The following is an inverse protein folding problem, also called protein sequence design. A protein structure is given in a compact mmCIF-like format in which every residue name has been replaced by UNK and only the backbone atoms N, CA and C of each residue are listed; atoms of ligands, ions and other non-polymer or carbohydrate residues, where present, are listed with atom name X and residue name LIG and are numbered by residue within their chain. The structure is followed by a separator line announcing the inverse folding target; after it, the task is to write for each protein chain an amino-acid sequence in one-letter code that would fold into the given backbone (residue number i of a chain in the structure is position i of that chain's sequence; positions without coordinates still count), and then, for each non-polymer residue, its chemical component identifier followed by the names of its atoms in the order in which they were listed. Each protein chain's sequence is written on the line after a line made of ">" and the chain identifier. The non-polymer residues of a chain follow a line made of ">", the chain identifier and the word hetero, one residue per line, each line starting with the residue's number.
data_IF_312039899441
#
_entry.id   IF_312039899441
#
_cell.length_a   1.000
_cell.length_b   1.000
_cell.length_c   1.000
_cell.angle_alpha   90.00
_cell.angle_beta   90.00
_cell.angle_gamma   90.00
#
_symmetry.space_group_name_H-M   'P 1'
#
loop_
_entity.id
_entity.type
_entity.pdbx_description
1 polymer ?
#
# COMPACT_ATOMS: atom_id res chain seq x y z
N UNK A 1 -55.75 -24.53 12.94
CA UNK A 1 -55.06 -23.06 13.35
C UNK A 1 -53.43 -23.94 14.01
N UNK A 2 -53.25 -24.81 13.34
CA UNK A 2 -52.24 -25.23 13.87
C UNK A 2 -50.68 -24.96 14.11
N UNK A 3 -50.25 -24.80 14.66
CA UNK A 3 -49.00 -23.81 14.96
C UNK A 3 -47.63 -25.35 14.78
N UNK A 4 -46.28 -24.74 14.17
CA UNK A 4 -45.42 -25.73 14.14
C UNK A 4 -44.01 -24.89 14.97
N UNK A 5 -43.44 -24.79 15.69
CA UNK A 5 -42.42 -24.11 16.35
C UNK A 5 -41.05 -25.03 15.59
N UNK A 6 -39.96 -23.99 15.01
CA UNK A 6 -38.95 -25.26 14.58
C UNK A 6 -37.92 -25.22 15.77
N UNK A 7 -37.68 -26.58 15.73
CA UNK A 7 -36.37 -26.87 16.33
C UNK A 7 -35.09 -26.78 15.99
N UNK A 8 -34.63 -26.20 17.18
CA UNK A 8 -32.80 -25.83 17.29
C UNK A 8 -32.36 -27.08 17.62
N UNK A 9 -31.20 -27.11 16.78
CA UNK A 9 -30.19 -27.99 17.46
C UNK A 9 -29.15 -27.68 17.55
N UNK A 10 -28.61 -27.70 18.54
CA UNK A 10 -27.34 -26.92 19.52
C UNK A 10 -26.30 -28.23 19.61
N UNK A 11 -25.28 -28.45 18.70
CA UNK A 11 -23.79 -29.37 18.67
C UNK A 11 -22.88 -28.42 19.62
N UNK A 12 -23.06 -29.55 20.70
CA UNK A 12 -21.61 -29.22 21.76
C UNK A 12 -20.54 -29.99 21.22
N UNK A 13 -19.44 -28.90 20.87
CA UNK A 13 -18.42 -30.04 20.74
C UNK A 13 -17.12 -29.62 21.83
N UNK A 14 -16.85 -31.05 22.82
CA UNK A 14 -15.99 -30.95 24.15
C UNK A 14 -15.18 -31.76 23.05
N UNK A 15 -13.82 -30.84 23.79
CA UNK A 15 -12.59 -31.38 23.67
C UNK A 15 -11.46 -30.96 24.58
N UNK A 16 -10.97 -31.74 25.10
CA UNK A 16 -10.14 -32.15 26.07
C UNK A 16 -8.76 -31.03 25.81
N UNK A 17 -8.34 -30.19 26.79
CA UNK A 17 -7.07 -29.82 26.91
C UNK A 17 -5.70 -30.84 27.41
N UNK A 18 -4.66 -31.50 26.44
CA UNK A 18 -3.62 -32.10 26.95
C UNK A 18 -2.21 -30.99 26.12
N UNK A 19 -1.75 -30.58 27.10
CA UNK A 19 -0.07 -30.49 27.21
C UNK A 19 1.24 -29.99 25.67
N UNK A 20 1.37 -28.92 25.56
CA UNK A 20 2.64 -28.67 25.13
C UNK A 20 3.12 -29.39 24.65
N UNK A 21 2.90 -29.48 23.10
CA UNK A 21 4.02 -29.05 21.79
C UNK A 21 4.57 -28.01 21.04
N UNK A 22 5.20 -28.22 21.29
CA UNK A 22 6.02 -27.00 20.34
C UNK A 22 6.19 -27.12 19.02
N UNK A 23 5.06 -26.26 18.59
CA UNK A 23 4.83 -26.55 16.96
C UNK A 23 6.06 -25.74 16.39
N UNK A 24 7.09 -26.44 15.67
CA UNK A 24 7.40 -25.92 14.46
C UNK A 24 7.25 -26.20 13.75
N UNK A 25 6.87 -24.93 13.12
CA UNK A 25 5.96 -24.34 11.48
C UNK A 25 6.45 -25.16 10.59
N UNK A 26 6.08 -25.99 10.00
CA UNK A 26 6.09 -26.80 8.68
C UNK A 26 6.59 -25.67 7.72
N UNK A 27 7.71 -25.37 7.06
CA UNK A 27 7.89 -24.69 5.78
C UNK A 27 6.81 -25.14 4.53
N UNK A 28 6.05 -24.58 4.53
CA UNK A 28 4.60 -24.36 3.70
C UNK A 28 4.85 -23.71 3.00
N UNK A 29 6.15 -24.79 1.35
CA UNK A 29 5.76 -24.60 0.45
C UNK A 29 4.19 -23.86 -0.10
N UNK A 30 4.01 -22.60 0.01
CA UNK A 30 2.63 -21.86 -1.09
C UNK A 30 2.61 -22.45 -2.65
N UNK A 31 1.81 -22.89 -2.46
CA UNK A 31 1.39 -23.02 -4.08
C UNK A 31 1.10 -21.58 -5.01
N UNK A 32 2.51 -20.61 -5.30
CA UNK A 32 2.55 -19.55 -5.88
C UNK A 32 1.54 -19.80 -7.39
N UNK A 33 0.31 -19.36 -7.11
CA UNK A 33 -0.91 -19.66 -8.43
C UNK A 33 -0.44 -18.33 -9.28
N UNK A 34 0.53 -18.34 -10.14
CA UNK A 34 1.05 -17.15 -11.39
C UNK A 34 -0.40 -17.55 -12.27
N UNK A 35 -1.19 -16.60 -12.38
CA UNK A 35 -2.26 -16.46 -13.56
C UNK A 35 -1.13 -15.44 -14.82
N UNK A 36 -0.69 -16.69 -15.84
CA UNK A 36 -0.45 -16.20 -16.86
C UNK A 36 1.66 -15.67 -16.54
N UNK A 37 2.00 -16.45 -17.49
CA UNK A 37 2.87 -16.65 -17.98
C UNK A 37 4.48 -16.29 -16.54
N UNK A 38 5.11 -17.03 -15.83
CA UNK A 38 6.10 -17.05 -15.36
C UNK A 38 7.38 -18.08 -15.68
N UNK A 39 8.05 -17.08 -16.44
CA UNK A 39 9.60 -17.82 -17.02
C UNK A 39 10.42 -17.05 -16.82
N UNK A 40 11.36 -17.58 -15.35
CA UNK A 40 12.53 -16.85 -14.81
C UNK A 40 12.22 -16.29 -13.64
N UNK A 41 12.93 -16.44 -12.66
CA UNK A 41 12.76 -16.07 -11.32
C UNK A 41 14.17 -14.74 -10.88
N UNK A 42 15.06 -14.22 -12.17
CA UNK A 42 15.79 -13.51 -11.82
C UNK A 42 15.75 -12.06 -12.41
N UNK A 43 14.02 -12.04 -12.73
CA UNK A 43 13.43 -10.53 -13.69
C UNK A 43 12.40 -10.53 -13.03
N UNK A 44 11.53 -10.61 -11.76
CA UNK A 44 10.62 -10.50 -11.87
C UNK A 44 10.90 -9.28 -10.97
N UNK A 45 9.89 -7.70 -11.53
CA UNK A 45 9.93 -6.40 -10.84
C UNK A 45 8.42 -6.64 -10.12
N UNK A 46 8.65 -7.08 -8.65
CA UNK A 46 7.47 -6.97 -7.30
C UNK A 46 7.88 -5.46 -7.10
N UNK A 47 6.13 -5.26 -6.43
CA UNK A 47 6.24 -4.41 -5.74
C UNK A 47 7.41 -4.96 -4.30
N UNK A 48 7.43 -3.80 -3.98
CA UNK A 48 8.41 -3.32 -2.85
C UNK A 48 7.80 -2.53 -1.75
N UNK A 49 7.31 -2.34 -0.49
CA UNK A 49 6.64 -1.81 0.60
C UNK A 49 7.21 -0.49 1.44
N UNK A 50 6.39 0.45 1.58
CA UNK A 50 7.14 1.78 1.84
C UNK A 50 8.49 1.88 2.93
N UNK A 51 8.75 1.13 3.65
CA UNK A 51 9.99 0.89 4.35
C UNK A 51 10.62 0.63 3.61
N UNK A 52 11.07 -0.37 2.56
CA UNK A 52 11.74 -0.35 1.50
C UNK A 52 12.85 0.77 1.28
N UNK A 53 11.95 1.93 0.60
CA UNK A 53 11.91 2.89 0.35
C UNK A 53 12.79 3.99 1.46
N UNK A 54 12.45 3.63 2.48
CA UNK A 54 12.75 4.60 3.24
C UNK A 54 13.95 4.41 3.48
N UNK A 55 14.35 3.30 3.77
CA UNK A 55 15.66 2.67 3.75
C UNK A 55 16.72 3.18 2.80
N UNK A 56 16.55 2.53 1.28
CA UNK A 56 16.66 3.42 -0.01
C UNK A 56 17.17 5.21 0.32
N UNK A 57 16.34 5.69 0.49
CA UNK A 57 16.93 6.85 0.86
C UNK A 57 17.82 7.52 1.76
N UNK A 58 18.03 6.42 2.90
CA UNK A 58 19.31 6.70 3.55
C UNK A 58 20.12 6.52 3.44
N UNK A 59 20.63 5.28 1.68
CA UNK A 59 21.80 5.06 1.33
C UNK A 59 22.51 6.08 0.37
N UNK A 60 23.86 5.70 0.40
CA UNK A 60 24.50 6.48 -0.95
C UNK A 60 25.14 5.53 -1.67
N UNK A 61 24.10 5.10 -2.79
CA UNK A 61 24.68 3.57 -3.79
C UNK A 61 24.76 3.83 -4.68
N UNK A 62 25.93 3.55 -5.32
CA UNK A 62 26.21 3.83 -7.12
C UNK A 62 24.94 3.20 -7.39
N UNK A 63 24.24 1.90 -7.36
CA UNK A 63 22.58 2.10 -7.80
C UNK A 63 21.42 2.81 -7.09
N UNK A 64 21.38 3.70 -6.99
CA UNK A 64 20.12 4.79 -6.52
C UNK A 64 19.20 4.65 -7.26
N UNK A 65 18.23 3.76 -7.06
CA UNK A 65 17.19 3.64 -7.70
C UNK A 65 16.02 4.52 -7.53
N UNK A 66 16.11 5.85 -6.27
CA UNK A 66 15.64 6.33 -6.00
C UNK A 66 16.05 7.92 -6.84
N UNK A 67 17.64 8.06 -7.02
CA UNK A 67 17.54 8.99 -8.27
C UNK A 67 16.91 9.15 -9.39
N UNK A 68 17.08 7.61 -10.19
CA UNK A 68 16.78 7.11 -11.53
C UNK A 68 15.21 7.36 -11.92
N UNK A 69 14.57 6.67 -10.56
CA UNK A 69 13.03 7.46 -10.30
C UNK A 69 12.53 9.04 -10.50
N UNK A 70 13.57 10.04 -9.76
CA UNK A 70 13.14 11.55 -9.76
C UNK A 70 13.15 11.69 -11.35
N UNK A 71 12.39 13.07 -11.48
CA UNK A 71 11.50 13.77 -10.35
C UNK A 71 9.83 12.75 -10.62
N UNK A 72 9.58 12.59 -8.98
CA UNK A 72 7.62 11.85 -9.08
C UNK A 72 6.81 13.58 -8.57
N UNK A 73 6.07 13.22 -9.10
CA UNK A 73 5.15 14.00 -8.77
C UNK A 73 3.70 13.45 -8.29
N UNK A 74 3.13 14.19 -7.29
CA UNK A 74 1.81 13.93 -6.14
C UNK A 74 0.91 15.27 -6.29
N UNK A 75 0.34 14.51 -7.47
CA UNK A 75 -0.97 15.71 -7.60
C UNK A 75 -0.43 16.16 -9.48
N UNK A 76 -1.24 17.02 -10.03
CA UNK A 76 -0.83 17.87 -11.22
C UNK A 76 0.00 18.38 -11.18
N UNK A 77 0.78 18.66 -12.11
CA UNK A 77 2.30 19.24 -12.22
C UNK A 77 1.97 20.39 -12.56
N UNK A 78 2.14 21.55 -11.48
CA UNK A 78 1.96 22.83 -11.54
C UNK A 78 0.45 23.38 -11.08
N UNK A 79 -0.02 22.25 -10.34
CA UNK A 79 -1.24 22.59 -9.44
C UNK A 79 -0.76 23.30 -7.62
N UNK A 80 -1.66 24.18 -7.07
CA UNK A 80 -1.41 24.70 -5.91
C UNK A 80 -0.86 23.76 -4.86
N UNK A 81 -1.16 22.40 -4.73
CA UNK A 81 -1.97 21.27 -3.76
C UNK A 81 -1.08 20.42 -4.54
N UNK A 82 -0.09 20.24 -5.57
CA UNK A 82 0.43 19.23 -5.71
C UNK A 82 1.76 19.30 -5.44
N UNK A 83 3.18 18.36 -5.49
CA UNK A 83 4.24 17.89 -5.05
C UNK A 83 4.89 17.89 -6.22
N UNK A 84 6.28 18.27 -6.34
CA UNK A 84 7.15 17.59 -7.41
C UNK A 84 8.33 17.29 -6.40
N UNK A 85 8.85 16.62 -6.32
CA UNK A 85 9.86 15.62 -6.01
C UNK A 85 10.91 15.75 -6.77
N UNK A 86 11.97 16.28 -6.25
CA UNK A 86 13.16 16.34 -7.05
C UNK A 86 14.51 15.82 -6.61
N UNK A 87 14.35 15.55 -5.20
CA UNK A 87 15.82 14.67 -4.37
C UNK A 87 15.24 13.94 -3.60
N UNK A 88 16.13 13.18 -3.14
CA UNK A 88 16.14 12.16 -2.21
C UNK A 88 15.29 12.88 -0.89
N UNK A 89 15.84 13.95 -0.45
CA UNK A 89 15.41 14.66 1.02
C UNK A 89 14.19 14.81 0.90
N UNK A 90 13.47 14.91 -0.41
CA UNK A 90 11.91 15.27 -0.35
C UNK A 90 11.17 13.66 -0.42
N UNK A 91 11.62 12.84 -1.28
CA UNK A 91 11.39 11.59 -0.87
C UNK A 91 11.35 11.08 0.48
N UNK A 92 12.26 11.33 1.12
CA UNK A 92 12.41 10.72 2.58
C UNK A 92 11.31 11.57 3.38
N UNK A 93 11.15 13.01 3.43
CA UNK A 93 10.17 13.64 3.89
C UNK A 93 8.39 13.04 3.88
N UNK A 94 8.37 13.07 2.46
CA UNK A 94 7.08 12.03 2.32
C UNK A 94 6.91 10.96 3.07
N UNK A 95 7.92 10.08 2.89
CA UNK A 95 7.92 8.78 3.18
C UNK A 95 7.47 8.53 4.89
N UNK A 96 8.31 9.63 5.59
CA UNK A 96 8.13 9.35 6.52
C UNK A 96 6.95 9.99 7.67
N UNK A 97 6.34 11.16 6.52
CA UNK A 97 5.36 11.42 6.88
C UNK A 97 4.60 12.86 7.58
N UNK A 98 5.87 12.83 8.69
CA UNK A 98 5.73 13.52 9.73
C UNK A 98 5.25 15.39 9.55
N UNK A 99 6.86 15.77 8.34
CA UNK A 99 5.78 17.39 8.10
C UNK A 99 4.17 17.33 7.82
N UNK A 100 3.66 16.07 7.62
CA UNK A 100 2.64 16.61 7.25
C UNK A 100 1.43 16.02 7.86
N UNK A 101 1.96 16.26 9.21
CA UNK A 101 0.93 15.70 10.60
C UNK A 101 0.73 14.02 11.01
N UNK A 102 1.70 13.71 10.54
CA UNK A 102 1.58 12.37 10.76
C UNK A 102 0.41 11.12 10.24
N UNK A 103 0.70 9.86 10.22
CA UNK A 103 -0.34 9.40 9.38
C UNK A 103 -1.83 9.03 9.63
N UNK A 104 -1.87 9.71 10.84
CA UNK A 104 -3.12 9.88 11.57
C UNK A 104 -3.91 10.95 10.39
N UNK A 105 -3.03 11.79 9.68
CA UNK A 105 -3.66 12.74 8.55
C UNK A 105 -3.75 11.72 7.28
N UNK A 106 -5.11 11.45 7.39
CA UNK A 106 -5.19 10.41 5.50
C UNK A 106 -4.81 11.34 4.37
N UNK A 107 -4.26 12.73 4.38
CA UNK A 107 -3.19 12.83 2.88
C UNK A 107 -2.11 12.60 3.49
N UNK A 108 -1.41 12.52 4.46
CA UNK A 108 0.02 11.77 4.69
C UNK A 108 0.29 10.05 4.56
N UNK A 109 -0.70 9.69 4.43
CA UNK A 109 -1.04 7.98 4.52
C UNK A 109 -1.14 8.17 2.97
N UNK A 110 -2.06 8.99 2.42
CA UNK A 110 -2.17 8.86 0.89
C UNK A 110 -0.90 9.35 0.06
N UNK A 111 -0.22 10.50 0.26
CA UNK A 111 1.15 10.65 0.09
C UNK A 111 2.27 9.82 0.01
N UNK A 112 2.43 8.75 1.24
CA UNK A 112 3.31 8.07 1.18
C UNK A 112 2.99 6.63 0.18
N UNK A 113 1.67 6.36 0.19
CA UNK A 113 1.38 4.73 -1.05
C UNK A 113 0.93 5.73 -2.24
N UNK A 114 0.60 6.49 -2.70
CA UNK A 114 0.90 7.44 -3.93
C UNK A 114 2.16 7.16 -4.23
N UNK A 115 3.22 7.62 -3.74
CA UNK A 115 4.57 7.60 -3.54
C UNK A 115 5.70 6.53 -4.21
N UNK A 116 4.79 5.53 -2.99
CA UNK A 116 5.63 3.92 -2.97
C UNK A 116 5.24 3.62 -4.24
N UNK A 117 3.83 3.47 -4.53
CA UNK A 117 3.41 2.79 -6.09
C UNK A 117 4.14 3.34 -6.98
N UNK A 118 4.63 4.92 -6.92
CA UNK A 118 5.05 5.52 -8.28
C UNK A 118 6.40 4.75 -8.25
N UNK A 119 7.02 5.11 -7.28
CA UNK A 119 8.53 4.29 -7.40
C UNK A 119 8.80 2.94 -7.66
N UNK A 120 7.78 1.94 -7.32
CA UNK A 120 7.75 0.61 -7.74
C UNK A 120 7.06 1.04 -8.83
N UNK A 121 6.45 1.35 -9.82
CA UNK A 121 6.31 1.55 -11.30
C UNK A 121 7.03 2.12 -11.77
N UNK A 122 7.86 2.75 -11.46
CA UNK A 122 8.90 3.76 -12.14
C UNK A 122 10.36 2.33 -11.81
N UNK A 123 10.16 1.39 -11.02
CA UNK A 123 11.42 0.51 -10.83
C UNK A 123 10.65 -0.85 -11.34
N UNK A 124 9.71 -0.70 -12.30
CA UNK A 124 9.38 -1.79 -13.16
C UNK A 124 7.77 -2.56 -13.39
N UNK A 125 7.43 -2.08 -12.04
CA UNK A 125 6.01 -2.85 -12.00
C UNK A 125 4.80 -2.27 -12.02
N UNK A 126 4.17 -3.70 -12.97
CA UNK A 126 2.86 -3.18 -13.54
C UNK A 126 1.86 -2.39 -13.07
N UNK A 127 1.40 -1.26 -13.62
CA UNK A 127 0.29 -0.47 -12.67
C UNK A 127 -1.26 -0.94 -13.03
N UNK A 128 -1.35 -1.93 -14.11
CA UNK A 128 -2.57 -2.55 -14.18
C UNK A 128 -3.71 -2.29 -13.33
N UNK A 129 -3.52 -2.85 -12.29
CA UNK A 129 -4.36 -2.96 -11.03
C UNK A 129 -4.63 -1.59 -9.97
N UNK A 130 -4.07 -0.43 -9.89
CA UNK A 130 -4.17 0.57 -9.59
C UNK A 130 -3.89 1.98 -10.04
N UNK A 131 -3.72 1.86 -11.65
CA UNK A 131 -3.20 3.03 -12.43
C UNK A 131 -5.11 4.04 -12.20
N UNK A 132 -6.03 3.52 -12.48
CA UNK A 132 -6.92 4.79 -12.30
C UNK A 132 -7.01 5.22 -10.65
N UNK A 133 -6.22 3.96 -9.34
CA UNK A 133 -6.36 4.82 -8.08
C UNK A 133 -5.23 5.91 -7.63
N UNK A 134 -4.58 5.58 -8.34
CA UNK A 134 -3.27 7.00 -8.48
C UNK A 134 -3.56 7.89 -9.61
N UNK A 135 -4.62 7.67 -10.13
CA UNK A 135 -4.75 9.17 -11.75
C UNK A 135 -5.91 9.86 -10.47
N UNK A 136 -7.18 8.79 -9.60
CA UNK A 136 -7.75 9.78 -8.80
C UNK A 136 -7.36 10.28 -7.69
N UNK A 137 -5.88 9.53 -6.78
CA UNK A 137 -5.09 9.82 -5.85
C UNK A 137 -4.69 11.43 -6.30
N UNK A 138 -3.86 11.81 -7.76
CA UNK A 138 -3.45 13.06 -8.02
C UNK A 138 -4.37 14.14 -7.96
N UNK A 139 -5.29 13.33 -8.34
CA UNK A 139 -6.78 14.22 -8.47
C UNK A 139 -7.22 15.30 -7.37
N UNK A 140 -7.25 13.87 -6.07
CA UNK A 140 -7.32 14.63 -4.44
C UNK A 140 -6.20 15.44 -4.31
N UNK A 141 -5.69 14.98 -4.58
CA UNK A 141 -3.68 15.81 -4.10
C UNK A 141 -3.44 17.24 -5.01
N UNK A 142 -4.15 17.27 -5.97
CA UNK A 142 -4.41 18.41 -6.73
C UNK A 142 -5.32 19.25 -6.20
N UNK A 143 -6.73 19.14 -5.71
CA UNK A 143 -7.67 19.63 -5.40
C UNK A 143 -7.32 20.28 -4.15
N UNK A 144 -7.13 19.02 -3.04
CA UNK A 144 -6.83 19.00 -1.56
C UNK A 144 -5.44 18.98 -0.93
N UNK A 145 -4.80 19.43 0.02
CA UNK A 145 -3.31 19.68 1.28
C UNK A 145 -4.31 18.94 2.34
N UNK A 146 -2.97 18.29 2.68
CA UNK A 146 -2.41 17.46 4.29
C UNK A 146 -3.34 18.79 5.69
N UNK A 147 -3.25 19.80 4.84
CA UNK A 147 -3.43 21.46 5.94
C UNK A 147 -5.07 21.48 5.56
N UNK A 148 -5.68 20.61 4.78
CA UNK A 148 -7.47 20.58 4.93
C UNK A 148 -8.11 19.58 5.58
N UNK A 149 -7.07 18.28 6.16
CA UNK A 149 -7.46 17.34 7.05
C UNK A 149 -8.61 17.55 7.67
N UNK A 150 -8.22 18.21 8.40
CA UNK A 150 -8.94 18.56 9.64
C UNK A 150 -10.10 19.31 9.93
N UNK A 151 -10.43 20.12 8.31
CA UNK A 151 -11.59 20.88 7.93
C UNK A 151 -12.73 20.00 7.23
N UNK A 152 -12.29 19.22 6.82
CA UNK A 152 -12.71 17.58 5.45
C UNK A 152 -14.18 17.39 6.68
N UNK A 153 -15.06 17.17 5.82
CA UNK A 153 -16.50 15.82 6.56
C UNK A 153 -15.95 14.32 6.47
N UNK A 154 -16.29 14.30 7.93
CA UNK A 154 -15.85 12.14 8.04
C UNK A 154 -15.74 11.47 6.93
N UNK A 155 -16.94 11.73 6.08
CA UNK A 155 -16.97 11.23 4.66
C UNK A 155 -16.20 11.06 3.65
N UNK A 156 -15.47 12.48 3.40
CA UNK A 156 -14.15 12.80 2.72
C UNK A 156 -12.93 11.95 3.33
N UNK A 157 -13.22 12.10 4.48
CA UNK A 157 -12.10 11.97 5.14
C UNK A 157 -11.52 10.15 5.22
N UNK A 158 -12.99 9.64 5.49
CA UNK A 158 -13.09 7.76 5.04
C UNK A 158 -12.43 8.02 3.63
N UNK A 159 -12.77 8.51 2.87
CA UNK A 159 -12.70 8.54 1.30
C UNK A 159 -11.48 8.25 0.75
N UNK A 160 -10.58 9.45 1.72
CA UNK A 160 -9.27 9.44 1.49
C UNK A 160 -8.36 8.08 2.01
N UNK A 161 -8.70 8.07 3.20
CA UNK A 161 -7.84 6.31 4.01
C UNK A 161 -8.32 5.45 3.41
N UNK A 162 -9.61 4.82 3.01
CA UNK A 162 -10.07 3.96 2.08
C UNK A 162 -9.40 3.96 0.22
N UNK A 163 -9.06 5.27 -0.01
CA UNK A 163 -7.80 5.09 -1.09
C UNK A 163 -6.45 4.77 -0.69
N UNK A 164 -6.00 5.70 0.23
CA UNK A 164 -4.69 5.00 0.59
C UNK A 164 -4.25 3.63 1.45
N UNK A 165 -5.37 2.63 1.58
CA UNK A 165 -5.41 1.46 2.04
C UNK A 165 -5.85 0.48 0.76
N UNK A 166 -6.33 1.08 -0.31
CA UNK A 166 -6.03 0.09 -1.45
C UNK A 166 -4.70 -0.05 -2.27
N UNK A 167 -4.28 1.21 -2.30
CA UNK A 167 -2.43 1.98 -3.04
C UNK A 167 -1.62 0.94 -1.80
N UNK A 168 -1.86 1.07 -0.75
CA UNK A 168 -1.17 -0.01 0.14
C UNK A 168 -1.33 -1.57 -0.30
N UNK A 169 -2.71 -1.91 -0.58
CA UNK A 169 -2.57 -3.43 -0.78
C UNK A 169 -1.78 -3.76 -1.85
N UNK A 170 -1.99 -2.47 -3.24
CA UNK A 170 -0.71 -3.02 -3.64
C UNK A 170 0.55 -2.85 -3.36
N UNK A 171 0.82 -2.07 -2.79
CA UNK A 171 1.86 -2.15 -2.54
C UNK A 171 2.78 -3.02 -1.55
N UNK A 172 1.66 -3.85 -1.07
CA UNK A 172 2.09 -5.45 -0.04
C UNK A 172 1.75 -6.49 -0.96
N UNK A 173 1.81 -6.23 -2.10
CA UNK A 173 1.47 -7.01 -3.58
C UNK A 173 -0.33 -7.84 -3.09
N UNK A 174 -1.06 -7.49 -2.66
CA UNK A 174 -2.36 -7.61 -2.17
C UNK A 174 -2.98 -7.99 -3.80
N UNK A 175 -2.64 -6.13 -4.39
CA UNK A 175 -3.45 -6.82 -5.66
C UNK A 175 -2.77 -6.67 -6.99
N UNK A 176 -3.07 -7.53 -7.39
CA UNK A 176 -2.75 -7.93 -9.35
C UNK A 176 -0.83 -7.81 -9.51
N UNK A 177 -0.27 -7.66 -7.99
CA UNK A 177 1.05 -7.75 -8.32
C UNK A 177 2.15 -8.57 -7.01
N UNK A 178 2.88 -9.79 -7.32
CA UNK A 178 4.07 -10.20 -6.09
C UNK A 178 4.31 -9.46 -5.90
N UNK A 179 4.30 -9.47 -4.23
CA UNK A 179 5.20 -8.71 -3.92
C UNK A 179 6.49 -9.62 -3.31
N UNK A 180 7.71 -9.18 -3.59
CA UNK A 180 9.44 -9.35 -3.33
C UNK A 180 9.30 -9.42 -1.60
N UNK A 181 9.55 -10.48 -0.64
CA UNK A 181 10.39 -10.33 0.37
C UNK A 181 11.94 -9.75 0.43
#
# INVERSE_FOLDING_TARGET
>A
MTGNSPTIHTSTISGQVKGDEILLRPKGSGSHVCTANCVNHDEYVCVKQSYFWQDQVSLDLSDDKIAASLPISLGKRGAESSMVLLDKSQVHTVLDGKAFGGFENGFAALYREVLTAKLNIANGTDPSSIDKQIGESDLLITRYSWKDWYRMSPLTQEIIFERARMIEAYNKGQLGVLSCD
#
